data_IF_481561984854
#
_entry.id   IF_481561984854
#
_cell.length_a   1.000
_cell.length_b   1.000
_cell.length_c   1.000
_cell.angle_alpha   90.00
_cell.angle_beta   90.00
_cell.angle_gamma   90.00
#
_symmetry.space_group_name_H-M   'P 1'
#
loop_
_entity.id
_entity.type
_entity.pdbx_description
1 polymer ?
#
# COMPACT_ATOMS: atom_id res chain seq x y z
N UNK A 1 6.16 32.26 5.18
CA UNK A 1 6.06 32.67 6.49
C UNK A 1 5.93 30.83 6.75
N UNK A 2 7.34 30.25 7.19
CA UNK A 2 7.25 28.89 8.21
C UNK A 2 7.26 29.04 9.28
N UNK A 3 5.98 29.60 10.28
CA UNK A 3 5.94 29.19 11.32
C UNK A 3 6.04 27.91 11.90
N UNK A 4 6.85 27.63 12.73
CA UNK A 4 6.95 25.91 13.33
C UNK A 4 5.73 25.32 13.57
N UNK A 5 5.51 24.31 12.63
CA UNK A 5 4.79 23.09 12.23
C UNK A 5 4.19 23.03 13.96
N UNK A 6 2.53 23.17 14.38
CA UNK A 6 1.87 23.29 15.59
C UNK A 6 2.07 21.89 16.17
N UNK A 7 2.59 21.67 17.36
CA UNK A 7 3.15 20.77 17.68
C UNK A 7 1.92 20.10 18.66
N UNK A 8 1.07 19.00 18.92
CA UNK A 8 0.25 18.50 19.54
C UNK A 8 1.17 17.41 20.37
N UNK A 9 0.92 18.13 21.74
CA UNK A 9 1.53 17.15 22.30
C UNK A 9 0.49 16.65 23.52
N UNK A 10 1.05 14.56 23.20
CA UNK A 10 -0.09 13.99 23.41
C UNK A 10 0.49 13.22 24.95
N UNK A 11 -0.16 12.89 26.06
CA UNK A 11 0.22 12.07 27.24
C UNK A 11 -0.73 11.01 27.32
N UNK A 12 0.13 9.99 28.44
CA UNK A 12 -0.61 8.87 28.49
C UNK A 12 -2.67 8.98 28.67
N UNK A 13 -2.93 9.86 29.45
CA UNK A 13 -4.30 10.68 29.08
C UNK A 13 -5.24 10.69 28.21
N UNK A 14 -4.37 11.00 26.70
CA UNK A 14 -5.14 10.91 25.44
C UNK A 14 -4.86 9.32 24.99
N UNK A 15 -4.33 8.30 25.60
CA UNK A 15 -4.58 6.84 25.13
C UNK A 15 -5.51 6.82 25.73
N UNK A 16 -6.39 7.26 26.68
CA UNK A 16 -7.18 6.61 27.77
C UNK A 16 -8.48 6.64 27.31
N UNK A 17 -8.94 7.51 25.86
CA UNK A 17 -10.31 7.66 25.33
C UNK A 17 -10.01 6.84 24.15
N UNK A 18 -8.77 5.95 23.94
CA UNK A 18 -8.72 5.60 22.70
C UNK A 18 -9.70 4.06 22.56
N UNK A 19 -9.81 3.33 21.16
CA UNK A 19 -11.08 2.61 21.13
C UNK A 19 -10.00 1.37 21.61
N UNK A 20 -10.72 0.51 22.30
CA UNK A 20 -9.81 -0.70 22.99
C UNK A 20 -10.32 -1.85 22.18
N UNK A 21 -11.66 -2.21 21.39
CA UNK A 21 -12.14 -3.07 21.02
C UNK A 21 -12.08 -4.22 21.54
N UNK A 22 -11.32 -4.40 23.20
CA UNK A 22 -11.66 -5.85 23.71
C UNK A 22 -12.70 -6.88 23.60
N UNK A 23 -14.13 -6.32 23.24
CA UNK A 23 -15.15 -7.08 22.79
C UNK A 23 -15.45 -7.96 22.09
N UNK A 24 -14.55 -7.33 20.60
CA UNK A 24 -14.52 -7.42 19.40
C UNK A 24 -13.61 -8.54 19.12
N UNK A 25 -12.59 -8.34 19.87
CA UNK A 25 -11.08 -9.24 19.83
C UNK A 25 -11.14 -10.62 19.49
N UNK A 26 -10.38 -11.64 19.02
CA UNK A 26 -10.66 -12.96 18.65
C UNK A 26 -10.61 -13.10 20.11
N UNK A 27 -11.58 -14.04 20.54
CA UNK A 27 -11.50 -15.22 21.86
C UNK A 27 -10.20 -16.06 22.37
N UNK A 28 -9.51 -16.74 21.32
CA UNK A 28 -7.76 -16.74 21.15
C UNK A 28 -7.14 -16.15 21.76
N UNK A 29 -7.31 -14.68 21.08
CA UNK A 29 -6.15 -13.68 21.40
C UNK A 29 -7.02 -13.34 22.96
N UNK A 30 -7.65 -12.90 23.30
CA UNK A 30 -8.00 -12.74 24.65
C UNK A 30 -7.65 -13.35 25.83
N UNK A 31 -7.84 -14.48 25.47
CA UNK A 31 -7.28 -15.81 26.26
C UNK A 31 -5.87 -15.79 26.61
N UNK A 32 -5.13 -15.78 25.14
CA UNK A 32 -3.47 -15.66 25.23
C UNK A 32 -2.95 -14.80 25.87
N UNK A 33 -3.89 -13.17 25.33
CA UNK A 33 -3.08 -11.92 26.13
C UNK A 33 -3.71 -11.84 27.32
N UNK A 34 -4.65 -11.98 27.69
CA UNK A 34 -5.31 -12.30 29.28
C UNK A 34 -4.21 -12.91 29.96
N UNK A 35 -3.51 -14.34 30.25
CA UNK A 35 -2.98 -14.82 30.83
C UNK A 35 -1.70 -14.30 30.96
N UNK A 36 -1.33 -13.69 30.05
CA UNK A 36 -0.31 -13.10 29.98
C UNK A 36 0.16 -11.70 30.38
N UNK A 37 -0.88 -10.92 30.29
CA UNK A 37 -1.23 -10.05 31.29
C UNK A 37 -1.49 -10.43 33.22
N UNK A 38 -1.77 -11.37 33.56
CA UNK A 38 -2.03 -12.12 34.53
C UNK A 38 -0.67 -12.46 35.40
N UNK A 39 0.20 -13.05 34.07
CA UNK A 39 1.30 -13.38 34.91
C UNK A 39 2.26 -12.26 34.96
N UNK A 40 1.93 -10.92 34.14
CA UNK A 40 2.67 -9.70 34.12
C UNK A 40 2.63 -9.05 35.87
N UNK A 41 1.03 -8.82 36.11
CA UNK A 41 0.29 -8.61 36.81
C UNK A 41 1.33 -9.28 37.77
N UNK A 42 1.48 -10.82 38.45
CA UNK A 42 1.46 -11.36 39.14
C UNK A 42 3.41 -10.84 39.35
N UNK A 43 4.41 -10.83 38.13
CA UNK A 43 5.75 -11.16 38.24
C UNK A 43 6.16 -9.27 38.64
N UNK A 44 5.19 -8.36 38.51
CA UNK A 44 5.55 -6.82 38.38
C UNK A 44 5.01 -6.21 40.20
N UNK A 45 3.89 -7.67 40.90
CA UNK A 45 3.23 -7.17 42.27
C UNK A 45 4.41 -6.86 42.99
N UNK A 46 4.67 -5.91 43.98
CA UNK A 46 5.68 -5.69 44.74
C UNK A 46 7.06 -5.53 44.76
N UNK A 47 7.42 -5.29 43.04
CA UNK A 47 8.72 -4.71 42.89
C UNK A 47 8.39 -3.12 42.40
N UNK A 48 7.74 -3.20 41.70
CA UNK A 48 7.19 -1.11 41.42
C UNK A 48 6.10 -1.15 42.68
N UNK A 49 7.19 0.17 42.79
CA UNK A 49 6.40 1.24 44.02
C UNK A 49 5.28 1.91 43.85
N UNK A 50 4.42 1.48 42.80
CA UNK A 50 3.34 1.89 41.93
C UNK A 50 2.12 0.94 42.00
N UNK A 51 1.17 1.72 42.09
CA UNK A 51 -0.22 1.03 42.32
C UNK A 51 0.15 0.07 40.91
N UNK A 52 -0.15 -1.07 41.19
CA UNK A 52 0.01 -1.85 39.47
C UNK A 52 -1.56 -2.37 39.21
N UNK A 53 -2.04 -2.07 37.97
CA UNK A 53 -3.59 -2.38 37.12
C UNK A 53 -3.38 -3.86 37.65
N UNK A 54 -4.67 -4.03 38.13
CA UNK A 54 -4.91 -5.58 38.20
C UNK A 54 -4.31 -6.65 36.08
N UNK A 55 -4.69 -7.59 35.89
CA UNK A 55 -4.47 -8.39 34.88
C UNK A 55 -5.61 -7.77 34.00
N UNK A 56 -6.76 -7.64 34.59
CA UNK A 56 -8.07 -7.05 33.66
C UNK A 56 -8.23 -5.98 32.95
N UNK A 57 -7.04 -4.98 33.90
CA UNK A 57 -7.10 -3.73 33.38
C UNK A 57 -5.79 -3.58 32.43
N UNK A 58 -4.73 -4.34 32.22
CA UNK A 58 -4.01 -4.72 31.70
C UNK A 58 -4.03 -4.97 30.53
N UNK A 59 -4.62 -6.15 30.38
CA UNK A 59 -5.81 -6.16 28.77
C UNK A 59 -6.17 -5.67 28.46
N UNK A 60 -7.37 -4.68 29.20
CA UNK A 60 -7.93 -3.66 28.51
C UNK A 60 -6.94 -2.83 27.55
N UNK A 61 -5.87 -2.23 28.42
CA UNK A 61 -4.51 -1.62 27.64
C UNK A 61 -3.56 -1.97 26.60
N UNK A 62 -3.60 -3.62 26.91
CA UNK A 62 -3.08 -4.45 25.57
C UNK A 62 -4.02 -3.89 24.22
N UNK A 63 -5.31 -4.40 24.41
CA UNK A 63 -6.45 -3.86 23.51
C UNK A 63 -6.35 -2.62 22.92
N UNK A 64 -6.08 -1.59 23.59
CA UNK A 64 -6.26 0.00 23.17
C UNK A 64 -4.51 0.31 22.23
N UNK A 65 -3.71 -0.84 22.92
CA UNK A 65 -2.34 -0.72 21.94
C UNK A 65 -2.50 -1.19 20.66
N UNK A 66 -3.66 -2.43 20.54
CA UNK A 66 -3.30 -3.57 19.24
C UNK A 66 -4.08 -2.66 18.31
N UNK A 67 -5.03 -1.86 19.10
CA UNK A 67 -6.28 -1.40 18.03
C UNK A 67 -5.55 -0.40 17.30
N UNK A 68 -4.66 0.95 18.00
CA UNK A 68 -3.82 1.83 17.75
C UNK A 68 -2.91 2.19 17.52
N UNK A 69 -1.79 1.32 17.25
CA UNK A 69 -0.33 1.29 17.54
C UNK A 69 0.13 1.76 15.93
N UNK A 70 0.40 2.57 15.30
CA UNK A 70 1.31 2.45 14.01
C UNK A 70 2.87 1.97 13.76
N UNK A 71 3.30 0.93 13.27
CA UNK A 71 4.52 1.02 12.42
C UNK A 71 5.15 2.02 12.03
N UNK A 72 6.14 1.97 12.41
CA UNK A 72 7.86 3.33 12.54
C UNK A 72 8.56 2.71 11.67
N UNK A 73 8.98 2.95 10.62
CA UNK A 73 9.99 2.87 9.85
C UNK A 73 11.31 4.15 9.49
N UNK A 74 12.30 4.07 9.85
CA UNK A 74 13.25 5.41 9.68
C UNK A 74 14.23 5.07 8.02
N UNK A 75 13.59 3.94 7.47
CA UNK A 75 14.80 4.11 6.28
C UNK A 75 13.68 3.90 5.37
N UNK A 76 14.20 3.98 3.47
CA UNK A 76 13.69 3.66 1.97
C UNK A 76 13.44 2.40 2.06
N UNK A 77 13.08 1.43 2.69
CA UNK A 77 13.02 0.01 2.72
C UNK A 77 11.58 -0.36 3.09
N UNK A 78 10.58 0.66 3.73
CA UNK A 78 8.92 0.41 3.45
C UNK A 78 9.16 -1.03 4.48
N UNK A 79 9.47 -0.90 5.58
CA UNK A 79 9.54 -1.75 7.01
C UNK A 79 9.30 -1.08 7.98
N UNK A 80 8.11 -1.85 9.02
CA UNK A 80 8.77 -1.28 10.33
C UNK A 80 9.68 -1.89 11.03
N UNK A 81 10.08 -0.70 11.57
CA UNK A 81 11.26 -1.21 12.20
C UNK A 81 11.01 -0.79 13.93
N UNK A 82 9.98 -0.22 14.22
CA UNK A 82 9.65 0.24 15.68
C UNK A 82 7.76 -0.07 15.42
N UNK A 83 7.06 0.08 16.46
CA UNK A 83 5.66 0.30 16.97
C UNK A 83 5.46 1.79 17.56
N UNK A 84 4.51 2.39 17.61
CA UNK A 84 4.47 3.63 18.48
C UNK A 84 2.92 3.75 18.43
N UNK A 85 2.63 4.32 19.84
CA UNK A 85 0.86 4.73 19.72
C UNK A 85 0.99 6.05 20.46
N UNK A 86 0.39 7.17 19.12
CA UNK A 86 0.41 8.15 18.67
C UNK A 86 -1.41 8.64 18.94
N UNK A 87 -1.36 9.07 19.72
CA UNK A 87 -3.30 9.40 20.34
C UNK A 87 -3.60 10.40 19.25
N UNK A 88 -3.00 11.33 18.94
CA UNK A 88 -3.52 12.04 17.87
C UNK A 88 -3.44 11.88 16.56
N UNK A 89 -2.52 10.89 16.23
CA UNK A 89 -2.47 10.01 14.92
C UNK A 89 -4.01 9.11 15.17
N UNK A 90 -4.08 8.42 15.95
CA UNK A 90 -5.18 7.43 16.53
C UNK A 90 -6.51 7.75 15.92
N UNK A 91 -6.52 9.03 16.29
CA UNK A 91 -7.60 9.74 16.39
C UNK A 91 -8.63 10.03 15.02
N UNK A 92 -7.12 9.99 13.53
CA UNK A 92 -7.94 9.93 12.31
C UNK A 92 -8.14 9.31 11.69
N UNK A 93 -9.91 8.90 11.44
CA UNK A 93 -10.57 7.75 10.73
C UNK A 93 -9.60 6.94 9.60
N UNK A 94 -10.13 6.37 8.91
CA UNK A 94 -9.70 5.57 7.77
C UNK A 94 -10.79 6.17 6.73
N UNK A 95 -9.65 6.26 5.58
CA UNK A 95 -10.61 6.04 3.99
C UNK A 95 -9.97 5.58 3.31
N UNK A 96 -10.16 4.78 2.31
CA UNK A 96 -9.57 4.52 1.27
C UNK A 96 -9.01 5.21 -0.09
N UNK A 97 -9.63 6.24 0.16
CA UNK A 97 -8.91 7.88 -0.81
C UNK A 97 -8.81 8.88 0.58
N UNK A 98 -7.37 8.84 1.22
CA UNK A 98 -7.71 9.59 2.39
C UNK A 98 -6.96 10.64 2.05
N UNK A 99 -7.03 11.72 2.62
CA UNK A 99 -6.52 13.74 2.46
C UNK A 99 -5.32 13.79 3.36
N UNK A 100 -5.18 12.77 4.00
CA UNK A 100 -4.24 13.17 5.11
C UNK A 100 -2.87 11.78 4.89
N UNK A 101 -1.68 12.18 4.63
CA UNK A 101 -0.91 11.20 5.12
C UNK A 101 0.05 11.67 6.29
N UNK A 102 0.87 10.59 6.87
CA UNK A 102 1.46 10.77 8.10
C UNK A 102 3.10 9.89 7.72
N UNK A 103 3.93 10.78 8.26
CA UNK A 103 4.94 10.18 8.38
C UNK A 103 6.00 10.56 9.75
N UNK A 104 7.54 9.71 10.28
CA UNK A 104 8.28 10.04 10.76
C UNK A 104 8.98 11.28 10.61
N UNK A 105 8.98 11.80 11.83
CA UNK A 105 9.80 13.33 12.10
C UNK A 105 10.96 13.44 12.80
N UNK A 106 11.51 12.08 13.35
CA UNK A 106 12.72 12.30 14.00
C UNK A 106 12.03 12.02 15.52
N UNK A 107 13.15 11.19 16.33
CA UNK A 107 12.79 10.46 17.48
C UNK A 107 11.50 9.58 17.51
N UNK A 108 10.89 9.95 18.57
CA UNK A 108 9.55 9.81 18.84
C UNK A 108 8.27 10.35 18.29
N UNK A 109 8.84 11.40 17.14
CA UNK A 109 7.69 12.11 16.51
C UNK A 109 7.03 11.68 15.43
N UNK A 110 5.85 12.15 15.12
CA UNK A 110 5.32 11.88 13.55
C UNK A 110 4.78 13.21 13.27
N UNK A 111 4.50 13.61 11.97
CA UNK A 111 3.60 14.51 11.15
C UNK A 111 2.82 13.88 10.17
N UNK A 112 2.00 14.72 10.90
CA UNK A 112 0.12 14.54 9.52
C UNK A 112 0.67 15.77 8.80
N UNK A 113 0.37 15.20 7.49
CA UNK A 113 0.25 16.32 6.38
C UNK A 113 -1.00 15.91 5.19
N UNK A 114 -1.82 17.10 4.70
CA UNK A 114 -2.42 17.32 4.07
C UNK A 114 -2.19 17.15 2.53
N UNK A 115 -3.01 15.60 2.04
CA UNK A 115 -2.62 15.58 0.27
C UNK A 115 -2.98 16.20 -0.51
N UNK A 116 -4.33 16.87 -0.21
CA UNK A 116 -4.94 17.55 -0.62
C UNK A 116 -6.10 19.19 -0.25
N UNK A 117 -6.35 19.66 -0.64
CA UNK A 117 -7.49 20.61 -0.15
C UNK A 117 -8.35 19.92 0.35
N UNK A 118 -8.21 20.52 1.90
CA UNK A 118 -9.48 20.17 2.86
C UNK A 118 -10.09 21.34 3.48
N UNK A 119 -11.64 21.13 3.26
CA UNK A 119 -12.38 22.16 3.60
C UNK A 119 -12.71 22.18 4.92
N UNK A 120 -13.01 23.44 5.66
CA UNK A 120 -13.41 23.75 7.02
C UNK A 120 -14.58 22.59 7.34
N UNK A 121 -14.44 21.68 8.37
CA UNK A 121 -15.66 20.62 8.64
C UNK A 121 -15.62 19.57 7.92
N UNK A 122 -14.89 19.67 6.99
CA UNK A 122 -14.18 17.78 6.41
C UNK A 122 -13.49 17.33 7.41
N UNK A 123 -13.65 16.16 7.43
CA UNK A 123 -13.12 15.22 8.53
C UNK A 123 -11.75 14.76 7.63
N UNK A 124 -10.69 14.70 8.83
CA UNK A 124 -9.12 14.47 8.98
C UNK A 124 -9.23 12.95 8.61
N UNK A 125 -8.72 12.36 7.09
CA UNK A 125 -8.62 10.65 7.18
C UNK A 125 -7.27 10.68 6.55
N UNK A 126 -7.00 9.31 7.00
CA UNK A 126 -5.71 8.52 6.77
C UNK A 126 -5.92 6.58 6.30
N UNK A 127 -4.71 6.19 5.67
CA UNK A 127 -4.90 4.94 5.23
C UNK A 127 -4.76 3.82 6.09
N UNK A 128 -5.73 2.63 7.28
CA UNK A 128 -5.38 1.47 7.75
C UNK A 128 -5.07 0.56 7.05
N UNK A 129 -4.75 0.33 5.64
CA UNK A 129 -4.76 -0.83 4.91
C UNK A 129 -4.03 -0.50 3.29
N UNK A 130 -3.70 -1.33 2.75
CA UNK A 130 -3.04 -1.30 1.65
C UNK A 130 -3.48 -0.98 0.41
N UNK A 131 -3.71 0.24 -0.16
CA UNK A 131 -4.66 0.99 -1.36
C UNK A 131 -4.80 0.59 -2.39
N UNK A 132 -3.65 -0.29 -3.02
CA UNK A 132 -2.98 -1.10 -4.05
C UNK A 132 -4.14 -2.81 -4.19
N UNK A 133 -4.73 -2.86 -2.68
CA UNK A 133 -5.67 -4.09 -2.74
C UNK A 133 -7.24 -3.82 -3.35
N UNK A 134 -7.37 -5.38 -3.87
CA UNK A 134 -8.32 -5.68 -4.22
C UNK A 134 -9.45 -4.76 -3.43
N UNK A 135 -11.02 -4.19 -3.77
CA UNK A 135 -12.18 -3.63 -2.66
C UNK A 135 -12.32 -4.79 -1.34
N UNK A 136 -12.52 -6.02 -2.20
CA UNK A 136 -13.08 -6.64 -1.22
C UNK A 136 -11.77 -7.28 -0.07
N UNK A 137 -10.59 -7.60 -0.36
CA UNK A 137 -9.66 -7.25 0.73
C UNK A 137 -9.61 -6.34 1.68
N UNK A 138 -9.43 -5.17 0.91
CA UNK A 138 -9.56 -3.85 2.41
C UNK A 138 -10.17 -3.55 2.72
N UNK A 139 -11.58 -4.51 2.48
CA UNK A 139 -12.88 -4.41 3.87
C UNK A 139 -12.90 -5.61 4.49
N UNK A 140 -12.66 -6.89 4.48
CA UNK A 140 -11.97 -8.12 5.10
C UNK A 140 -10.99 -7.23 5.85
N UNK A 141 -9.72 -7.11 5.24
CA UNK A 141 -8.83 -6.46 6.43
C UNK A 141 -8.98 -5.72 7.75
N UNK A 142 -10.25 -4.55 6.87
CA UNK A 142 -10.58 -3.76 7.77
C UNK A 142 -11.62 -4.27 8.79
N UNK A 143 -12.19 -5.07 8.55
CA UNK A 143 -13.21 -5.99 9.33
C UNK A 143 -12.58 -6.68 10.42
N UNK A 144 -11.69 -7.76 10.05
CA UNK A 144 -10.84 -8.15 10.50
C UNK A 144 -9.85 -7.63 11.71
N UNK A 145 -9.15 -6.46 11.05
CA UNK A 145 -7.85 -5.53 12.37
C UNK A 145 -8.60 -4.51 12.95
N UNK A 146 -9.67 -3.89 12.64
CA UNK A 146 -10.61 -2.64 12.79
C UNK A 146 -11.62 -2.55 13.47
N UNK A 147 -12.76 -3.89 12.87
CA UNK A 147 -14.01 -4.10 13.48
C UNK A 147 -14.48 -3.30 12.90
N UNK A 148 -14.45 -2.62 11.66
CA UNK A 148 -15.54 -2.31 10.91
C UNK A 148 -15.44 -1.88 9.58
N UNK A 149 -16.68 -2.15 8.86
CA UNK A 149 -17.12 -2.13 6.99
C UNK A 149 -16.52 -0.46 6.78
N UNK A 150 -15.40 -0.21 5.76
CA UNK A 150 -15.15 0.92 5.03
C UNK A 150 -16.47 1.93 4.31
N UNK A 151 -17.11 2.88 4.50
CA UNK A 151 -17.98 3.51 3.67
C UNK A 151 -17.27 4.74 3.45
N UNK A 152 -16.29 4.89 3.14
CA UNK A 152 -15.70 6.09 1.98
C UNK A 152 -16.36 6.12 0.93
N UNK A 153 -15.63 7.16 -0.21
CA UNK A 153 -16.71 7.34 -1.69
C UNK A 153 -15.69 6.61 -2.50
N UNK A 154 -14.82 5.91 -2.27
CA UNK A 154 -13.97 4.76 -3.18
C UNK A 154 -14.60 3.51 -2.38
N UNK A 155 -15.47 3.16 -1.43
CA UNK A 155 -16.06 2.06 -1.46
C UNK A 155 -17.25 1.95 -1.83
N UNK A 156 -18.35 3.17 -1.30
CA UNK A 156 -19.17 3.38 -1.57
C UNK A 156 -19.15 3.82 -3.50
N UNK A 157 -18.80 4.09 -4.14
CA UNK A 157 -18.65 3.98 -5.55
C UNK A 157 -19.02 2.24 -5.94
N UNK A 158 -19.93 2.31 -7.06
CA UNK A 158 -19.98 1.27 -7.74
C UNK A 158 -18.85 0.32 -8.30
N UNK A 159 -18.34 -0.73 -7.94
CA UNK A 159 -17.56 -1.47 -8.39
C UNK A 159 -16.67 -0.78 -10.47
N UNK A 160 -18.07 -1.15 -11.28
CA UNK A 160 -17.55 -0.50 -12.72
C UNK A 160 -17.12 0.59 -12.91
N UNK A 161 -17.62 1.65 -11.50
CA UNK A 161 -16.89 3.14 -12.14
C UNK A 161 -15.98 3.77 -11.23
N UNK A 162 -15.57 2.45 -10.14
CA UNK A 162 -14.50 2.46 -9.84
C UNK A 162 -13.32 2.44 -10.13
N UNK A 163 -12.41 3.12 -9.29
CA UNK A 163 -10.73 2.60 -10.17
C UNK A 163 -10.58 0.99 -9.40
N UNK A 164 -11.20 0.46 -8.65
CA UNK A 164 -10.81 -0.96 -7.92
C UNK A 164 -11.19 -1.51 -8.92
N UNK A 165 -12.00 -1.61 -9.55
CA UNK A 165 -12.38 -2.54 -11.17
C UNK A 165 -10.88 -2.73 -11.99
N UNK A 166 -10.02 -1.87 -11.74
CA UNK A 166 -8.83 -2.27 -12.48
C UNK A 166 -7.63 -3.15 -11.83
N UNK A 167 -7.74 -3.64 -10.38
CA UNK A 167 -7.72 -4.17 -9.34
C UNK A 167 -7.85 -5.67 -9.58
N UNK A 168 -9.07 -6.01 -9.81
CA UNK A 168 -9.45 -7.19 -10.10
C UNK A 168 -9.99 -7.40 -10.96
N UNK A 169 -9.84 -6.62 -12.47
CA UNK A 169 -10.80 -7.23 -13.65
C UNK A 169 -9.82 -7.97 -14.55
N UNK A 170 -10.81 -8.63 -15.32
CA UNK A 170 -10.00 -9.38 -16.44
C UNK A 170 -10.39 -8.88 -17.91
N UNK A 171 -9.60 -8.83 -18.32
CA UNK A 171 -9.75 -7.89 -19.95
C UNK A 171 -11.28 -8.94 -20.83
N UNK A 172 -12.05 -8.20 -21.64
CA UNK A 172 -12.98 -8.89 -22.13
C UNK A 172 -11.92 -9.47 -23.31
N UNK A 173 -12.55 -10.79 -23.25
CA UNK A 173 -12.30 -11.89 -24.45
C UNK A 173 -13.01 -11.58 -25.86
N UNK A 174 -13.98 -10.53 -26.19
CA UNK A 174 -14.48 -10.02 -27.06
C UNK A 174 -13.44 -8.83 -28.29
N UNK A 175 -13.31 -9.74 -28.95
CA UNK A 175 -12.05 -8.91 -30.10
C UNK A 175 -13.12 -7.51 -30.21
N UNK A 176 -11.44 -5.83 -29.96
CA UNK A 176 -11.98 -4.83 -29.80
C UNK A 176 -12.65 -4.30 -29.01
N UNK A 177 -13.03 -5.00 -27.69
CA UNK A 177 -13.86 -4.42 -27.11
C UNK A 177 -12.79 -4.26 -25.88
N UNK A 178 -13.05 -2.82 -24.86
CA UNK A 178 -11.95 -2.27 -24.00
C UNK A 178 -12.11 -2.32 -22.24
N UNK A 179 -13.57 -3.17 -22.53
CA UNK A 179 -14.21 -3.40 -21.02
C UNK A 179 -13.42 -4.39 -20.38
N UNK A 180 -14.08 -4.29 -18.98
CA UNK A 180 -13.05 -5.40 -17.81
C UNK A 180 -14.53 -6.24 -17.05
N UNK A 181 -14.24 -7.54 -17.72
CA UNK A 181 -15.42 -9.02 -16.66
C UNK A 181 -14.85 -8.34 -15.81
N UNK A 182 -16.27 -8.07 -14.78
CA UNK A 182 -16.05 -7.95 -13.05
C UNK A 182 -16.72 -9.11 -12.44
N UNK A 183 -16.69 -9.51 -11.42
CA UNK A 183 -17.04 -10.61 -10.16
C UNK A 183 -16.88 -10.87 -9.01
N UNK A 184 -17.14 -11.77 -8.42
CA UNK A 184 -16.83 -11.58 -6.87
C UNK A 184 -15.84 -12.61 -6.96
N UNK A 185 -14.81 -11.73 -6.29
CA UNK A 185 -13.35 -12.67 -5.67
C UNK A 185 -13.29 -13.00 -4.43
N UNK A 186 -14.38 -12.41 -3.20
CA UNK A 186 -14.46 -12.92 -2.09
C UNK A 186 -15.79 -12.72 -1.79
N UNK A 187 -16.56 -13.87 -1.04
CA UNK A 187 -17.91 -14.18 -0.44
C UNK A 187 -17.74 -15.57 -0.20
N UNK A 188 -18.91 -15.66 -0.22
CA UNK A 188 -19.60 -17.42 -0.04
C UNK A 188 -19.20 -17.98 -1.27
N UNK A 189 -19.36 -19.30 -1.53
CA UNK A 189 -19.10 -20.22 -2.61
C UNK A 189 -19.95 -19.76 -3.38
N UNK A 190 -21.41 -19.61 -3.21
CA UNK A 190 -22.30 -18.79 -4.04
C UNK A 190 -22.46 -17.64 -4.91
N UNK A 191 -21.76 -16.64 -3.82
CA UNK A 191 -21.62 -15.37 -4.31
C UNK A 191 -20.17 -15.23 -6.10
N UNK A 192 -19.23 -16.64 -4.73
CA UNK A 192 -18.14 -16.65 -6.00
C UNK A 192 -18.51 -17.56 -7.49
N UNK A 193 -19.72 -18.13 -7.39
CA UNK A 193 -20.17 -18.73 -8.74
C UNK A 193 -21.23 -17.96 -9.56
N UNK A 194 -21.55 -16.49 -9.02
CA UNK A 194 -22.05 -15.85 -9.96
C UNK A 194 -21.19 -15.24 -11.77
N UNK A 195 -22.17 -15.25 -12.65
CA UNK A 195 -21.25 -14.58 -13.73
C UNK A 195 -20.56 -13.56 -13.82
N UNK A 196 -19.66 -13.43 -14.58
CA UNK A 196 -18.92 -12.10 -14.54
C UNK A 196 -19.22 -11.36 -15.79
N UNK A 197 -19.78 -10.05 -15.04
CA UNK A 197 -19.96 -8.96 -16.41
C UNK A 197 -19.15 -8.24 -17.04
N UNK A 198 -19.27 -8.27 -18.23
CA UNK A 198 -18.16 -7.02 -18.86
C UNK A 198 -19.01 -5.61 -18.66
N UNK A 199 -18.07 -4.69 -18.45
CA UNK A 199 -18.56 -3.35 -18.06
C UNK A 199 -18.71 -2.37 -19.48
N UNK A 200 -18.16 -3.15 -20.59
CA UNK A 200 -18.35 -2.61 -21.77
C UNK A 200 -19.57 -2.91 -22.82
N UNK A 201 -19.54 -4.18 -23.17
CA UNK A 201 -20.03 -5.05 -24.44
C UNK A 201 -21.14 -5.61 -23.16
N UNK A 202 -21.69 -5.53 -21.99
CA UNK A 202 -22.57 -6.32 -21.30
C UNK A 202 -21.98 -8.00 -21.31
N UNK A 203 -21.47 -8.50 -22.16
CA UNK A 203 -21.40 -9.98 -22.07
C UNK A 203 -21.25 -10.78 -20.55
N UNK A 204 -21.67 -11.92 -20.05
CA UNK A 204 -21.59 -12.34 -19.41
C UNK A 204 -20.55 -13.74 -19.80
N UNK A 205 -20.14 -14.32 -18.84
CA UNK A 205 -19.41 -15.16 -18.52
C UNK A 205 -19.54 -16.27 -17.19
N UNK A 206 -19.04 -17.27 -17.34
CA UNK A 206 -19.53 -18.23 -16.14
C UNK A 206 -17.84 -17.44 -15.41
N UNK A 207 -18.03 -17.34 -13.88
CA UNK A 207 -16.86 -17.27 -12.92
C UNK A 207 -15.81 -18.50 -13.49
N UNK A 208 -16.32 -19.46 -13.61
CA UNK A 208 -15.28 -21.09 -13.75
C UNK A 208 -15.51 -21.52 -15.14
N UNK A 209 -14.32 -21.38 -15.63
CA UNK A 209 -14.64 -22.74 -17.22
C UNK A 209 -13.63 -23.95 -17.11
N UNK A 210 -14.13 -24.62 -17.88
CA UNK A 210 -13.30 -25.90 -18.20
C UNK A 210 -11.89 -25.55 -18.32
N UNK A 211 -10.84 -26.24 -17.73
CA UNK A 211 -9.40 -25.92 -17.72
C UNK A 211 -8.97 -24.92 -17.04
N UNK A 212 -10.03 -24.46 -15.50
CA UNK A 212 -9.59 -23.29 -15.13
C UNK A 212 -9.04 -22.31 -15.92
N UNK A 213 -9.92 -21.49 -16.94
CA UNK A 213 -9.83 -20.93 -17.92
C UNK A 213 -10.98 -19.45 -17.33
N UNK A 214 -12.09 -19.70 -16.81
CA UNK A 214 -12.47 -19.01 -16.22
C UNK A 214 -12.04 -17.53 -15.31
N UNK A 215 -12.48 -16.20 -15.32
CA UNK A 215 -11.96 -15.21 -14.59
C UNK A 215 -11.76 -15.21 -13.19
N UNK A 216 -12.48 -16.04 -12.62
CA UNK A 216 -12.19 -16.44 -10.96
C UNK A 216 -10.90 -17.46 -11.02
N UNK A 217 -10.95 -18.69 -11.99
CA UNK A 217 -10.16 -19.11 -11.80
C UNK A 217 -8.45 -18.46 -12.60
N UNK A 218 -8.62 -17.72 -12.96
CA UNK A 218 -7.17 -16.89 -13.58
C UNK A 218 -6.93 -16.07 -12.30
N UNK A 219 -7.85 -15.38 -11.87
CA UNK A 219 -7.43 -14.59 -10.50
C UNK A 219 -6.81 -15.23 -9.45
N UNK A 220 -7.17 -16.12 -9.19
CA UNK A 220 -7.20 -17.25 -7.72
C UNK A 220 -6.04 -18.02 -8.24
N UNK A 221 -5.74 -18.16 -9.44
CA UNK A 221 -4.28 -19.32 -9.79
C UNK A 221 -3.26 -18.13 -10.03
N UNK A 222 -3.46 -16.72 -10.69
CA UNK A 222 -2.08 -15.32 -10.64
C UNK A 222 -1.93 -16.04 -9.04
N UNK A 223 -2.71 -15.03 -8.16
CA UNK A 223 -2.20 -15.20 -6.88
C UNK A 223 -1.26 -16.30 -6.07
N UNK A 224 -1.84 -17.34 -6.41
CA UNK A 224 -1.45 -18.84 -6.06
C UNK A 224 -0.11 -18.69 -6.53
N UNK A 225 0.48 -18.36 -7.89
CA UNK A 225 1.60 -18.39 -8.39
C UNK A 225 2.33 -17.45 -7.81
N UNK A 226 1.97 -16.12 -7.69
CA UNK A 226 2.34 -14.92 -7.45
C UNK A 226 3.10 -15.61 -5.40
N UNK A 227 2.50 -15.69 -4.75
CA UNK A 227 2.50 -16.53 -3.41
C UNK A 227 3.68 -17.53 -3.49
N UNK A 228 3.91 -18.12 -4.02
CA UNK A 228 4.90 -19.35 -4.67
C UNK A 228 6.25 -18.46 -5.40
N UNK A 229 5.99 -17.72 -5.73
CA UNK A 229 7.17 -17.18 -6.67
C UNK A 229 7.94 -16.52 -5.39
N UNK A 230 7.16 -15.49 -4.64
CA UNK A 230 7.31 -14.78 -3.66
C UNK A 230 7.62 -15.60 -2.06
N UNK A 231 7.71 -16.69 -2.07
CA UNK A 231 8.09 -17.75 -1.31
C UNK A 231 9.52 -18.00 -1.23
N UNK A 232 9.79 -18.67 -2.65
CA UNK A 232 10.96 -18.83 -3.40
C UNK A 232 11.54 -17.19 -3.27
N UNK A 233 11.74 -16.30 -3.50
CA UNK A 233 12.56 -15.53 -3.51
C UNK A 233 13.16 -14.71 -1.97
N UNK A 234 12.99 -15.67 -0.75
CA UNK A 234 13.42 -15.28 0.32
C UNK A 234 14.54 -16.55 0.18
N UNK A 235 14.64 -17.20 -0.64
CA UNK A 235 16.08 -18.35 -0.50
C UNK A 235 16.40 -18.38 -1.84
N UNK A 236 15.93 -17.96 -2.96
CA UNK A 236 16.66 -18.22 -4.52
C UNK A 236 17.68 -16.95 -4.48
N UNK A 237 18.61 -16.93 -5.47
CA UNK A 237 19.34 -15.70 -5.93
C UNK A 237 18.44 -15.36 -7.00
N UNK A 238 18.57 -13.56 -7.43
CA UNK A 238 17.62 -12.85 -8.34
C UNK A 238 17.78 -13.60 -9.29
N UNK A 239 18.78 -14.22 -10.48
CA UNK A 239 18.23 -14.85 -11.48
C UNK A 239 17.70 -15.95 -11.67
N UNK A 240 17.71 -16.85 -11.02
CA UNK A 240 16.49 -17.99 -10.65
C UNK A 240 15.42 -17.29 -10.81
N UNK A 241 15.03 -16.37 -9.52
CA UNK A 241 13.80 -15.69 -9.59
C UNK A 241 12.93 -14.89 -10.45
N UNK A 242 14.05 -14.32 -11.20
CA UNK A 242 13.40 -13.30 -12.11
C UNK A 242 12.95 -13.83 -13.32
N UNK A 243 12.88 -15.16 -14.28
CA UNK A 243 12.24 -16.03 -15.07
C UNK A 243 11.03 -16.64 -14.88
N UNK A 244 10.45 -16.44 -13.50
CA UNK A 244 9.61 -16.94 -12.78
C UNK A 244 8.02 -15.67 -13.02
N UNK A 245 9.03 -14.80 -12.30
CA UNK A 245 8.30 -13.30 -12.22
C UNK A 245 7.53 -13.05 -13.79
N UNK A 246 8.59 -12.80 -14.79
CA UNK A 246 8.43 -12.38 -15.90
C UNK A 246 7.32 -13.48 -16.86
N UNK A 247 7.64 -14.64 -16.54
CA UNK A 247 6.43 -15.85 -16.89
C UNK A 247 5.42 -15.72 -16.23
N UNK A 248 5.51 -15.13 -15.35
CA UNK A 248 3.52 -14.65 -14.09
C UNK A 248 3.02 -13.74 -15.15
N UNK A 249 3.78 -12.71 -15.61
CA UNK A 249 3.24 -11.72 -16.01
C UNK A 249 2.85 -11.89 -17.92
N UNK A 250 3.75 -12.62 -18.47
CA UNK A 250 3.34 -13.65 -19.96
C UNK A 250 2.20 -14.40 -19.61
N UNK A 251 2.00 -15.13 -18.52
CA UNK A 251 0.77 -15.69 -18.79
C UNK A 251 -0.53 -15.50 -18.34
N UNK A 252 -0.59 -14.42 -17.32
CA UNK A 252 -1.54 -13.87 -16.57
C UNK A 252 -1.93 -12.26 -17.49
N UNK A 253 -1.09 -11.43 -17.65
CA UNK A 253 -1.51 -10.54 -18.57
C UNK A 253 -1.56 -9.95 -19.86
N UNK A 254 -2.12 -8.51 -20.21
CA UNK A 254 -1.68 -8.32 -21.49
C UNK A 254 -2.71 -8.74 -22.53
N UNK A 255 -3.75 -9.76 -22.16
CA UNK A 255 -4.33 -9.91 -23.55
C UNK A 255 -5.82 -9.91 -23.53
N UNK A 256 -6.63 -9.94 -24.52
CA UNK A 256 -8.48 -10.66 -24.39
C UNK A 256 -8.23 -11.68 -23.48
N UNK A 257 -8.99 -11.32 -22.74
CA UNK A 257 -9.38 -12.67 -21.56
C UNK A 257 -8.50 -13.08 -20.85
N UNK A 258 -7.36 -12.08 -20.59
CA UNK A 258 -6.40 -12.06 -19.58
C UNK A 258 -6.79 -10.81 -18.53
N UNK A 259 -5.77 -10.85 -17.40
CA UNK A 259 -5.82 -9.98 -16.40
C UNK A 259 -5.58 -8.79 -16.73
N UNK A 260 -6.31 -7.72 -16.16
CA UNK A 260 -5.82 -5.78 -16.63
C UNK A 260 -4.56 -5.91 -16.24
N UNK A 261 -3.95 -5.23 -17.02
CA UNK A 261 -2.71 -4.65 -16.48
C UNK A 261 -2.34 -4.33 -15.14
N UNK A 262 -2.91 -3.40 -14.68
CA UNK A 262 -3.10 -3.16 -13.07
C UNK A 262 -3.41 -4.17 -12.60
N UNK A 263 -4.02 -5.57 -12.47
CA UNK A 263 -4.40 -6.57 -11.85
C UNK A 263 -3.70 -6.70 -10.30
N UNK A 264 -4.08 -6.72 -9.33
CA UNK A 264 -3.28 -6.94 -8.03
C UNK A 264 -2.05 -8.00 -7.82
N UNK A 265 -2.55 -8.89 -9.03
CA UNK A 265 -1.42 -10.03 -9.08
C UNK A 265 -0.48 -10.00 -9.86
N UNK A 266 -0.85 -8.36 -10.96
CA UNK A 266 0.82 -8.10 -12.09
C UNK A 266 1.53 -7.25 -11.30
N UNK A 267 0.10 -6.62 -11.10
CA UNK A 267 1.07 -5.72 -10.25
C UNK A 267 2.07 -5.54 -9.18
N UNK A 268 1.78 -6.49 -8.02
CA UNK A 268 2.81 -6.97 -7.13
C UNK A 268 3.74 -7.79 -7.64
N UNK A 269 3.89 -8.51 -8.76
CA UNK A 269 5.20 -8.71 -9.41
C UNK A 269 6.18 -7.43 -9.67
N UNK A 270 6.19 -6.07 -9.87
CA UNK A 270 6.70 -5.33 -10.52
C UNK A 270 7.90 -4.92 -10.00
N UNK A 271 7.71 -4.77 -8.38
CA UNK A 271 8.72 -4.22 -7.85
C UNK A 271 10.15 -5.53 -7.52
N UNK A 272 8.99 -6.47 -7.18
CA UNK A 272 10.26 -8.08 -6.85
C UNK A 272 10.95 -8.20 -8.31
N UNK A 273 10.46 -8.28 -9.44
CA UNK A 273 10.82 -8.34 -10.75
C UNK A 273 11.68 -7.00 -10.84
N UNK A 274 11.49 -5.97 -10.88
CA UNK A 274 12.58 -4.35 -10.78
C UNK A 274 13.90 -4.60 -10.05
N UNK A 275 13.69 -5.50 -8.68
CA UNK A 275 14.75 -5.63 -7.99
C UNK A 275 15.89 -6.55 -8.65
N UNK A 276 14.92 -7.93 -9.05
CA UNK A 276 15.48 -8.78 -9.78
C UNK A 276 16.46 -8.53 -11.57
N UNK A 277 15.98 -7.62 -12.21
CA UNK A 277 16.57 -6.73 -13.05
C UNK A 277 17.55 -6.31 -12.53
N UNK A 278 17.58 -5.42 -11.94
CA UNK A 278 18.93 -4.86 -11.19
C UNK A 278 19.57 -5.29 -10.71
N UNK A 279 19.61 -6.56 -10.35
CA UNK A 279 20.11 -7.56 -9.18
C UNK A 279 20.93 -8.28 -10.57
N UNK A 280 20.48 -8.60 -11.97
CA UNK A 280 20.88 -9.05 -13.05
C UNK A 280 21.33 -8.03 -14.51
N UNK A 281 21.60 -6.60 -13.84
CA UNK A 281 22.58 -6.06 -14.71
C UNK A 281 21.52 -5.64 -15.67
N UNK A 282 20.02 -5.86 -15.51
CA UNK A 282 19.22 -4.91 -16.89
C UNK A 282 18.12 -3.99 -16.03
N UNK A 283 19.26 -3.01 -16.38
CA UNK A 283 18.61 -1.51 -15.30
C UNK A 283 17.09 -0.62 -16.46
N UNK A 284 17.83 -1.28 -18.30
CA UNK A 284 16.52 -0.79 -18.98
C UNK A 284 15.38 -1.28 -18.48
N UNK A 285 15.16 -2.73 -18.11
CA UNK A 285 13.64 -3.69 -17.30
C UNK A 285 13.64 -3.25 -16.31
N UNK A 286 14.79 -3.15 -15.55
CA UNK A 286 13.91 -1.98 -13.79
C UNK A 286 13.32 -0.76 -14.18
N UNK A 287 13.89 -0.15 -15.27
CA UNK A 287 13.17 1.54 -15.33
C UNK A 287 11.77 1.42 -15.95
N UNK A 288 11.81 0.08 -16.56
CA UNK A 288 10.34 -0.52 -17.38
C UNK A 288 9.26 -0.54 -16.29
N UNK A 289 9.87 -1.50 -15.51
CA UNK A 289 9.20 -2.00 -14.22
C UNK A 289 7.99 -0.64 -13.57
N UNK A 290 9.41 -0.36 -13.10
CA UNK A 290 9.00 1.39 -12.67
C UNK A 290 7.96 2.19 -13.28
N UNK A 291 8.18 2.32 -14.59
CA UNK A 291 6.97 2.88 -15.43
C UNK A 291 5.65 2.40 -15.18
N UNK A 292 5.74 1.10 -15.22
CA UNK A 292 4.47 0.62 -14.91
C UNK A 292 3.94 0.58 -13.68
N UNK A 293 4.61 0.57 -12.55
CA UNK A 293 4.35 0.98 -10.88
C UNK A 293 3.91 2.10 -11.01
N UNK A 294 4.26 3.23 -11.50
CA UNK A 294 3.84 4.52 -11.74
C UNK A 294 2.63 5.07 -12.22
N UNK A 295 2.47 4.25 -13.48
CA UNK A 295 1.35 4.10 -14.28
C UNK A 295 -0.07 3.50 -13.83
N UNK A 296 0.12 2.98 -13.02
CA UNK A 296 -0.93 1.77 -12.34
C UNK A 296 -1.32 2.78 -11.27
N UNK A 297 -0.49 3.19 -10.62
CA UNK A 297 -0.67 4.55 -9.04
C UNK A 297 -1.55 5.27 -9.62
N UNK A 298 -1.11 6.19 -11.34
CA UNK A 298 -1.69 7.48 -11.56
C UNK A 298 -3.25 7.00 -12.19
N UNK A 299 -3.60 5.48 -12.20
CA UNK A 299 -4.89 4.99 -12.80
C UNK A 299 -5.31 4.88 -11.43
N UNK A 300 -4.86 4.13 -10.50
CA UNK A 300 -5.75 3.79 -9.62
C UNK A 300 -6.19 4.48 -8.14
N UNK A 301 -5.25 5.33 -7.72
CA UNK A 301 -4.73 6.00 -6.99
C UNK A 301 -3.98 7.28 -6.91
N UNK A 302 -4.70 8.40 -7.55
CA UNK A 302 -3.91 9.51 -8.06
C UNK A 302 -3.90 10.50 -6.92
N UNK A 303 -3.42 9.80 -5.59
CA UNK A 303 -3.41 10.93 -4.96
C UNK A 303 -1.31 11.02 -4.61
N UNK A 304 -1.14 12.46 -4.16
CA UNK A 304 0.36 12.37 -4.19
C UNK A 304 1.09 11.75 -2.63
N UNK A 305 0.97 10.48 -2.56
CA UNK A 305 1.32 9.81 -1.63
C UNK A 305 2.87 9.51 -1.48
N UNK A 306 3.41 9.35 -0.25
CA UNK A 306 4.83 9.14 0.46
C UNK A 306 5.45 8.19 -0.38
N UNK A 307 4.61 7.18 -0.98
CA UNK A 307 5.18 5.76 -2.13
C UNK A 307 5.69 6.51 -3.62
N UNK A 308 4.70 7.07 -4.29
CA UNK A 308 4.44 7.80 -5.55
C UNK A 308 6.43 8.63 -5.10
N UNK A 309 6.88 9.52 -3.88
CA UNK A 309 7.68 9.88 -4.14
C UNK A 309 8.80 9.61 -3.98
N UNK A 310 9.17 8.12 -3.47
CA UNK A 310 9.70 7.36 -3.51
C UNK A 310 10.27 6.57 -4.71
N UNK A 311 8.98 5.82 -5.55
CA UNK A 311 9.22 5.77 -6.63
C UNK A 311 9.63 6.33 -7.78
N UNK A 312 9.20 7.89 -7.71
CA UNK A 312 9.94 8.59 -8.72
C UNK A 312 11.46 9.44 -8.07
N UNK A 313 11.67 8.87 -6.98
CA UNK A 313 12.93 9.74 -6.80
C UNK A 313 14.32 8.39 -7.28
N UNK A 314 13.30 7.33 -6.75
CA UNK A 314 14.29 5.73 -7.47
C UNK A 314 14.31 5.98 -8.85
N UNK A 315 13.44 6.24 -9.93
CA UNK A 315 13.26 6.60 -10.99
C UNK A 315 14.12 7.31 -11.85
N UNK A 316 14.01 8.49 -11.20
CA UNK A 316 15.21 9.58 -10.75
C UNK A 316 16.88 8.99 -10.73
N UNK A 317 16.91 8.19 -9.97
CA UNK A 317 18.37 7.75 -9.72
C UNK A 317 18.50 6.93 -10.95
N UNK A 318 17.70 6.26 -11.07
CA UNK A 318 17.81 4.73 -12.19
C UNK A 318 18.65 5.68 -13.94
N UNK A 319 17.38 6.56 -14.02
CA UNK A 319 17.41 7.20 -15.33
C UNK A 319 18.94 8.18 -15.06
N UNK A 320 19.50 8.37 -14.19
CA UNK A 320 20.94 9.10 -13.93
C UNK A 320 21.74 8.49 -14.12
N UNK A 321 21.94 7.05 -14.10
CA UNK A 321 22.88 6.25 -14.14
C UNK A 321 22.94 5.84 -15.50
N UNK A 322 21.77 5.28 -16.02
CA UNK A 322 21.77 5.50 -17.57
C UNK A 322 21.91 6.55 -18.67
N UNK A 323 21.88 7.96 -17.77
CA UNK A 323 22.42 9.32 -18.48
C UNK A 323 23.53 9.21 -18.56
N UNK A 324 24.20 9.37 -18.12
CA UNK A 324 25.78 9.03 -17.32
C UNK A 324 26.48 7.84 -18.57
N UNK A 325 25.38 6.92 -19.23
CA UNK A 325 26.45 5.86 -19.92
C UNK A 325 25.66 6.28 -21.02
N UNK A 326 25.01 7.44 -21.31
CA UNK A 326 24.28 7.51 -22.73
C UNK A 326 25.59 8.12 -23.91
N UNK A 327 25.07 7.70 -25.16
CA UNK A 327 25.97 8.50 -26.35
C UNK A 327 25.44 9.91 -26.24
N UNK A 328 26.86 10.74 -26.52
CA UNK A 328 26.27 12.52 -26.32
C UNK A 328 25.28 13.07 -27.15
N UNK A 329 24.68 12.59 -28.10
CA UNK A 329 23.69 12.55 -29.12
C UNK A 329 22.09 12.07 -28.50
N UNK A 330 22.13 11.70 -27.38
CA UNK A 330 20.83 11.34 -26.56
C UNK A 330 20.71 12.29 -25.11
N UNK A 331 22.51 12.67 -24.72
CA UNK A 331 22.56 12.91 -23.36
C UNK A 331 21.71 14.29 -22.82
N UNK A 332 21.39 15.29 -23.63
CA UNK A 332 20.62 16.03 -23.32
C UNK A 332 18.95 15.81 -22.82
N UNK A 333 18.36 14.93 -24.03
CA UNK A 333 16.78 13.85 -23.62
C UNK A 333 17.31 12.98 -22.66
N UNK A 334 18.55 12.55 -21.99
CA UNK A 334 18.42 11.52 -21.09
C UNK A 334 18.40 12.49 -19.78
N UNK A 335 19.00 13.82 -19.57
CA UNK A 335 19.20 14.86 -18.74
C UNK A 335 17.73 15.41 -18.41
N UNK A 336 17.31 16.01 -19.22
CA UNK A 336 15.49 15.96 -19.12
C UNK A 336 14.85 15.57 -18.72
N UNK A 337 14.92 14.11 -19.10
CA UNK A 337 14.28 13.11 -17.77
C UNK A 337 14.67 12.84 -16.80
N UNK A 338 15.74 12.88 -16.22
CA UNK A 338 16.45 12.61 -15.05
C UNK A 338 15.60 13.74 -14.22
N UNK A 339 15.51 14.82 -14.63
CA UNK A 339 15.30 16.40 -13.88
C UNK A 339 13.71 16.24 -14.08
N UNK A 340 12.67 15.96 -14.44
CA UNK A 340 11.35 15.68 -14.88
C UNK A 340 11.00 15.26 -14.08
N UNK A 341 11.60 13.73 -13.91
CA UNK A 341 11.08 12.98 -12.76
C UNK A 341 11.73 13.05 -11.56
N UNK A 342 12.61 13.99 -11.22
CA UNK A 342 13.60 14.29 -9.71
C UNK A 342 12.91 15.47 -9.30
N UNK A 343 12.08 16.09 -10.34
CA UNK A 343 10.97 17.39 -9.95
C UNK A 343 10.09 16.67 -9.21
N UNK A 344 8.84 15.94 -10.47
CA UNK A 344 8.08 15.14 -9.40
C UNK A 344 8.05 14.33 -8.59
N UNK A 345 9.29 14.07 -7.95
CA UNK A 345 9.56 13.35 -7.11
C UNK A 345 9.59 14.51 -5.35
N UNK A 346 9.79 15.51 -5.96
CA UNK A 346 10.69 16.79 -4.82
C UNK A 346 9.33 17.08 -4.45
N UNK A 347 8.19 17.47 -5.89
CA UNK A 347 7.28 18.22 -5.44
C UNK A 347 6.36 17.20 -4.64
N UNK A 348 5.96 15.96 -4.29
CA UNK A 348 5.36 15.42 -3.65
C UNK A 348 6.02 15.08 -2.24
N UNK A 349 7.55 14.88 -2.59
CA UNK A 349 7.65 14.89 -1.05
C UNK A 349 7.45 16.34 -0.36
N UNK A 350 7.34 17.66 -0.98
CA UNK A 350 7.05 18.79 -0.52
C UNK A 350 5.86 18.53 -0.09
N UNK A 351 5.10 18.20 -0.56
CA UNK A 351 3.26 17.83 0.15
C UNK A 351 3.43 17.16 1.45
N UNK A 352 4.01 15.81 1.01
CA UNK A 352 3.83 14.56 2.53
C UNK A 352 4.99 14.75 3.34
N UNK A 353 5.83 15.15 3.22
CA UNK A 353 7.11 15.49 4.24
C UNK A 353 7.81 16.36 4.50
N UNK A 354 6.96 18.15 3.75
CA UNK A 354 7.56 19.06 3.73
C UNK A 354 8.61 19.60 3.03
N UNK A 355 8.87 20.81 2.64
CA UNK A 355 10.20 21.53 2.13
C UNK A 355 11.29 21.87 3.20
N UNK A 356 11.80 21.42 4.30
CA UNK A 356 12.49 21.64 5.25
C UNK A 356 13.25 20.04 5.44
N UNK A 357 12.09 19.05 4.65
CA UNK A 357 13.00 17.24 5.20
C UNK A 357 14.30 17.08 4.49
N UNK A 358 14.84 16.66 5.20
CA UNK A 358 16.33 16.51 4.31
C UNK A 358 16.12 15.45 3.07
N UNK A 359 15.19 14.26 2.83
CA UNK A 359 15.00 14.06 1.37
C UNK A 359 14.19 15.08 0.67
N UNK A 360 13.43 15.61 0.86
CA UNK A 360 13.04 16.78 0.14
C UNK A 360 13.94 17.39 -0.44
N UNK A 361 14.84 18.03 0.59
CA UNK A 361 16.10 19.22 0.16
C UNK A 361 17.14 18.50 -0.72
N UNK A 362 17.10 17.49 -0.72
CA UNK A 362 18.33 15.93 -1.00
C UNK A 362 17.64 16.02 -2.56
N UNK A 363 16.33 15.47 -2.64
CA UNK A 363 16.04 15.41 -4.19
C UNK A 363 15.61 16.69 -4.98
N UNK A 364 15.77 17.85 -4.49
CA UNK A 364 15.62 19.49 -4.87
C UNK A 364 17.11 19.62 -5.38
N UNK A 365 17.98 19.01 -4.70
CA UNK A 365 19.46 19.78 -4.88
C UNK A 365 19.63 18.05 -6.49
N UNK A 366 19.86 17.48 -6.23
CA UNK A 366 19.77 16.38 -7.21
C UNK A 366 18.75 17.10 -9.24
N UNK A 367 17.63 17.29 -8.48
CA UNK A 367 16.80 17.81 -9.72
C UNK A 367 17.52 19.47 -10.21
N UNK A 368 18.26 19.92 -9.31
CA UNK A 368 19.27 21.01 -10.22
C UNK A 368 20.60 20.36 -10.76
N UNK A 369 20.82 19.48 -9.99
CA UNK A 369 22.55 19.64 -10.50
C UNK A 369 22.43 18.45 -11.84
N UNK A 370 21.37 17.80 -12.08
CA UNK A 370 21.10 17.23 -13.14
C UNK A 370 20.64 17.96 -14.59
N UNK A 371 20.99 19.24 -14.33
CA UNK A 371 20.14 20.35 -15.04
C UNK A 371 21.48 20.84 -16.18
#
# INVERSE_FOLDING_TARGET
DEGEMPVLHCGIQDATVLLSHLDKQNPAWQRSVGAACQELHRLLAGKTGMGLADGQQMLEWASVIHSNIHGTGTDDANQDKAIGLYPGLSMLNHSCQPNCSWSPAGGARIQIRAMTDIAAGEQLTVSYTNLMEPRARRQADLLRSKHFACTCLRCRQPLPESPDRLLEGVNCSSASCPGLLLGNIAGTPEELQQPWTCTDCKKEVAARLPGNTGPLDLHQTALATWQQIHMQSRNFPHHKIRPLWEALLRQFGGGPGKLNDCHVALFDCLLPLMNSCRATGDDAAAISNLHSVLSIYARVLPLPIPELGNFNALLGMLLAERAAQSPPALRSRASKAVRETLHRAADIRRINLGPSHPKTIETEAQAKICG
#
